data_IF_439563356629
#
_entry.id   IF_439563356629
#
_cell.length_a   1.000
_cell.length_b   1.000
_cell.length_c   1.000
_cell.angle_alpha   90.00
_cell.angle_beta   90.00
_cell.angle_gamma   90.00
#
_symmetry.space_group_name_H-M   'P 1'
#
loop_
_entity.id
_entity.type
_entity.pdbx_description
1 polymer ?
#
# COMPACT_ATOMS: atom_id res chain seq x y z
N UNK A 1 -3.25 -1.16 4.20
CA UNK A 1 -1.63 -1.34 4.11
C UNK A 1 -1.16 -0.52 5.68
N UNK A 2 -0.18 -1.01 6.19
CA UNK A 2 0.43 -0.76 7.24
C UNK A 2 1.61 -0.90 7.04
N UNK A 3 2.48 0.66 7.18
CA UNK A 3 3.92 0.76 7.34
C UNK A 3 4.72 0.31 8.18
N UNK A 4 5.52 -0.38 7.98
CA UNK A 4 6.65 -1.14 9.13
C UNK A 4 7.71 -0.54 9.36
N UNK A 5 8.21 0.10 7.86
CA UNK A 5 9.18 1.01 8.16
C UNK A 5 9.50 1.61 6.93
N UNK A 6 10.23 2.92 6.56
CA UNK A 6 10.85 3.67 5.66
C UNK A 6 9.25 4.83 5.56
N UNK A 7 9.15 5.23 4.35
CA UNK A 7 8.32 6.55 3.74
C UNK A 7 7.48 5.63 2.28
N UNK A 8 6.31 6.39 2.53
CA UNK A 8 5.99 5.71 0.56
C UNK A 8 4.94 7.23 0.79
N UNK A 9 4.81 7.09 -0.62
CA UNK A 9 2.98 8.21 -1.17
C UNK A 9 2.57 7.10 -1.54
N UNK A 10 0.81 6.82 -1.15
CA UNK A 10 0.34 5.63 -2.32
C UNK A 10 -0.71 6.79 -2.99
N UNK A 11 -0.42 6.55 -4.12
CA UNK A 11 -1.75 7.35 -5.38
C UNK A 11 -3.08 6.20 -5.55
N UNK A 12 -4.18 6.95 -4.68
CA UNK A 12 -5.50 6.25 -5.18
C UNK A 12 -6.25 6.74 -6.14
N UNK A 13 -6.43 5.63 -7.28
CA UNK A 13 -7.35 6.02 -8.19
C UNK A 13 -8.86 5.74 -7.91
N UNK A 14 -9.77 7.12 -7.75
CA UNK A 14 -10.68 7.66 -7.02
C UNK A 14 -11.68 7.22 -8.13
N UNK A 15 -13.08 7.61 -8.22
CA UNK A 15 -14.09 7.72 -9.43
C UNK A 15 -13.96 9.39 -9.37
N UNK A 16 -13.45 9.94 -8.12
CA UNK A 16 -13.29 11.87 -7.87
C UNK A 16 -12.05 12.28 -8.81
N UNK A 17 -10.96 11.00 -9.19
CA UNK A 17 -9.81 11.63 -9.83
C UNK A 17 -9.01 11.03 -8.88
N UNK A 18 -7.50 11.44 -8.98
CA UNK A 18 -6.41 10.82 -7.93
C UNK A 18 -6.42 11.60 -6.79
N UNK A 19 -6.44 10.78 -5.71
CA UNK A 19 -5.75 11.12 -4.43
C UNK A 19 -4.71 10.64 -3.97
N UNK A 20 -3.49 11.60 -3.17
CA UNK A 20 -2.30 10.54 -2.55
C UNK A 20 -2.30 10.60 -1.07
N UNK A 21 -1.43 9.90 -0.36
CA UNK A 21 -1.71 10.05 0.79
C UNK A 21 -0.56 9.83 1.13
N UNK A 22 0.61 9.94 2.00
CA UNK A 22 1.85 9.94 2.51
C UNK A 22 1.81 9.04 3.88
N UNK A 23 2.69 8.27 3.65
CA UNK A 23 2.74 7.25 4.98
C UNK A 23 4.29 7.53 5.74
N UNK A 24 4.20 8.03 6.50
CA UNK A 24 5.89 8.59 7.39
C UNK A 24 6.02 7.95 8.29
N UNK A 25 4.92 7.67 9.37
CA UNK A 25 5.30 7.18 10.51
C UNK A 25 5.07 5.96 10.83
N UNK A 26 6.18 5.22 11.50
CA UNK A 26 6.17 3.51 11.44
C UNK A 26 4.12 3.32 12.59
N UNK A 27 3.70 2.06 12.00
CA UNK A 27 2.78 2.11 12.44
C UNK A 27 1.72 2.49 11.79
N UNK A 28 1.47 3.97 10.93
CA UNK A 28 0.51 4.45 10.55
C UNK A 28 -0.16 3.88 9.07
N UNK A 29 -1.41 3.63 8.89
CA UNK A 29 -2.52 2.96 7.87
C UNK A 29 -3.24 3.66 7.05
N UNK A 30 -3.35 2.92 6.55
CA UNK A 30 -4.79 3.42 5.02
C UNK A 30 -5.38 2.14 4.96
N UNK A 31 -6.78 2.55 5.06
CA UNK A 31 -7.86 1.63 4.24
C UNK A 31 -7.62 1.76 2.66
N UNK A 32 -7.62 1.00 1.54
CA UNK A 32 -7.82 1.07 0.38
C UNK A 32 -8.88 1.07 0.35
N UNK A 33 -10.11 1.63 -0.05
CA UNK A 33 -11.18 1.32 -0.40
C UNK A 33 -11.66 0.03 -1.53
N UNK A 34 -12.53 -0.69 -1.50
CA UNK A 34 -13.05 -2.01 -2.33
C UNK A 34 -12.94 -1.17 -3.77
N UNK A 35 -12.11 -1.99 -4.71
CA UNK A 35 -12.49 -1.61 -6.12
C UNK A 35 -11.32 -0.54 -6.72
N UNK A 36 -10.52 0.09 -5.42
CA UNK A 36 -9.56 0.89 -6.08
C UNK A 36 -8.20 0.81 -6.10
N UNK A 37 -8.09 1.08 -7.43
CA UNK A 37 -6.40 1.00 -7.53
C UNK A 37 -5.50 1.54 -6.96
N UNK A 38 -4.42 1.43 -6.69
CA UNK A 38 -3.30 1.91 -5.99
C UNK A 38 -2.05 1.97 -6.40
N UNK A 39 -1.19 2.68 -6.18
CA UNK A 39 0.48 2.37 -6.51
C UNK A 39 1.08 3.12 -5.24
N UNK A 40 2.12 2.48 -4.69
CA UNK A 40 3.02 3.16 -3.74
C UNK A 40 3.84 3.74 -4.40
N UNK A 41 4.53 4.81 -4.06
CA UNK A 41 5.84 5.40 -5.05
C UNK A 41 6.32 5.51 -3.59
N UNK A 42 7.96 5.09 -3.61
CA UNK A 42 8.79 5.47 -2.29
C UNK A 42 10.25 5.70 -3.48
N UNK A 43 11.13 6.52 -2.42
CA UNK A 43 12.41 7.06 -2.77
C UNK A 43 13.45 6.42 -1.49
N UNK A 44 12.89 5.74 -1.13
CA UNK A 44 13.79 4.79 0.12
C UNK A 44 13.21 3.65 0.38
N UNK A 45 13.78 2.61 0.88
CA UNK A 45 13.62 1.09 1.32
C UNK A 45 12.79 1.41 2.34
N UNK A 46 11.54 0.78 1.98
CA UNK A 46 10.03 0.83 2.45
C UNK A 46 9.41 -0.47 3.00
N UNK A 47 8.90 -0.96 4.01
CA UNK A 47 8.38 -2.37 4.12
C UNK A 47 7.01 -1.89 4.66
N UNK A 48 6.05 -2.65 4.08
CA UNK A 48 4.70 -2.64 4.10
C UNK A 48 4.05 -3.44 4.74
N UNK A 49 3.08 -3.79 5.37
CA UNK A 49 2.02 -5.00 5.19
C UNK A 49 0.97 -4.96 4.60
N UNK A 50 0.30 -5.63 3.52
CA UNK A 50 -0.82 -5.95 2.99
C UNK A 50 -2.01 -7.20 3.75
N UNK A 51 -2.94 -5.79 4.68
CA UNK A 51 -3.59 -7.04 5.27
C UNK A 51 -5.25 -6.96 4.30
N UNK A 52 -5.56 -7.98 3.54
CA UNK A 52 -6.14 -8.48 2.52
C UNK A 52 -7.45 -9.73 3.28
N UNK A 53 -8.45 -9.73 2.90
CA UNK A 53 -9.26 -11.43 3.23
C UNK A 53 -8.79 -12.30 2.58
N UNK A 54 -7.85 -12.14 1.65
CA UNK A 54 -6.84 -13.44 1.22
C UNK A 54 -7.66 -14.36 -0.26
N UNK A 55 -8.73 -13.83 -0.28
CA UNK A 55 -9.71 -14.50 -1.60
C UNK A 55 -8.92 -14.00 -3.30
N UNK A 56 -8.56 -14.99 -3.69
CA UNK A 56 -7.93 -14.52 -5.11
C UNK A 56 -6.82 -13.99 -5.21
N UNK A 57 -6.13 -13.74 -3.54
CA UNK A 57 -4.90 -13.40 -3.95
C UNK A 57 -3.93 -14.02 -3.94
N UNK A 58 -2.71 -14.33 -5.02
CA UNK A 58 -1.30 -14.65 -5.48
C UNK A 58 -0.41 -14.32 -4.73
N UNK A 59 0.28 -14.62 -4.24
CA UNK A 59 1.55 -15.02 -3.28
C UNK A 59 2.27 -15.85 -3.99
N UNK A 60 3.86 -15.33 -4.20
CA UNK A 60 5.30 -16.08 -4.61
C UNK A 60 6.03 -15.83 -3.77
N UNK A 61 6.41 -16.56 -3.33
CA UNK A 61 7.93 -16.89 -2.62
C UNK A 61 8.91 -17.16 -3.80
N UNK A 62 9.66 -16.00 -3.49
CA UNK A 62 11.15 -16.13 -4.30
C UNK A 62 12.25 -17.07 -3.57
N UNK A 63 12.32 -18.23 -3.63
CA UNK A 63 13.25 -19.05 -3.03
C UNK A 63 14.83 -18.63 -3.81
N UNK A 64 15.73 -18.50 -2.62
CA UNK A 64 16.76 -18.14 -3.09
C UNK A 64 17.64 -19.36 -3.76
#
# INVERSE_FOLDING_TARGET
>A
MLLLSGKITLILQLHSGQKSVTLQEIGSYIIVPKGIWHTAKTTIKSKLLFITAGEGTLNKEESE
#
